data_IF_105703449597
#
_entry.id   IF_105703449597
#
_cell.length_a   1.000
_cell.length_b   1.000
_cell.length_c   1.000
_cell.angle_alpha   90.00
_cell.angle_beta   90.00
_cell.angle_gamma   90.00
#
_symmetry.space_group_name_H-M   'P 1'
#
loop_
_entity.id
_entity.type
_entity.pdbx_description
1 polymer ?
#
# COMPACT_ATOMS: atom_id res chain seq x y z
N UNK A 1 8.23 65.69 -17.14
CA UNK A 1 9.07 65.01 -16.73
C UNK A 1 8.68 63.63 -16.28
N UNK A 2 7.70 62.58 -17.27
CA UNK A 2 7.32 61.65 -16.41
C UNK A 2 6.65 60.46 -17.40
N UNK A 3 6.69 60.90 -18.58
CA UNK A 3 6.68 59.28 -19.80
C UNK A 3 7.69 58.69 -20.10
N UNK A 4 8.73 59.12 -19.42
CA UNK A 4 9.85 58.37 -20.25
C UNK A 4 10.21 57.02 -19.15
N UNK A 5 9.75 57.54 -17.99
CA UNK A 5 10.21 56.40 -16.55
C UNK A 5 9.41 55.22 -16.88
N UNK A 6 8.36 55.57 -17.06
CA UNK A 6 7.22 54.55 -17.38
C UNK A 6 7.19 53.66 -18.30
N UNK A 7 7.95 53.75 -19.77
CA UNK A 7 8.39 53.21 -20.74
C UNK A 7 9.79 51.72 -20.19
N UNK A 8 10.29 52.79 -19.03
CA UNK A 8 11.66 51.68 -19.41
C UNK A 8 11.64 50.66 -18.46
N UNK A 9 10.14 50.85 -17.07
CA UNK A 9 9.95 49.74 -16.46
C UNK A 9 8.81 48.98 -17.02
N UNK A 10 8.34 49.07 -18.12
CA UNK A 10 7.17 48.18 -18.90
C UNK A 10 8.23 47.49 -19.96
N UNK A 11 9.50 47.70 -20.13
CA UNK A 11 10.24 47.09 -20.99
C UNK A 11 11.40 45.92 -20.01
N UNK A 12 11.00 46.58 -18.93
CA UNK A 12 12.20 45.89 -18.20
C UNK A 12 11.16 44.57 -17.57
N UNK A 13 10.10 45.01 -17.29
CA UNK A 13 8.92 43.86 -17.14
C UNK A 13 8.77 42.30 -18.64
N UNK A 14 8.96 43.51 -19.85
CA UNK A 14 8.86 42.75 -20.92
C UNK A 14 9.76 42.08 -21.02
N UNK A 15 10.65 42.14 -20.80
CA UNK A 15 12.26 41.26 -20.73
C UNK A 15 12.75 40.31 -19.87
N UNK A 16 11.85 40.07 -18.68
CA UNK A 16 11.73 39.60 -17.48
C UNK A 16 10.47 38.23 -18.27
N UNK A 17 10.53 37.84 -19.49
CA UNK A 17 9.74 36.75 -19.65
C UNK A 17 10.06 35.48 -18.73
N UNK A 18 9.18 35.48 -18.19
CA UNK A 18 7.91 33.84 -17.26
C UNK A 18 8.72 33.00 -18.25
N UNK A 19 10.10 32.54 -18.79
CA UNK A 19 10.59 31.42 -19.13
C UNK A 19 10.23 31.01 -18.01
N UNK A 20 9.82 29.57 -17.49
CA UNK A 20 9.62 28.42 -16.82
C UNK A 20 11.12 28.27 -16.65
N UNK A 21 11.87 28.56 -15.25
CA UNK A 21 13.74 27.77 -15.79
C UNK A 21 12.74 26.11 -15.29
N UNK A 22 12.93 25.78 -16.78
CA UNK A 22 13.14 24.32 -17.02
C UNK A 22 14.57 24.08 -16.60
N UNK A 23 15.00 23.59 -15.85
CA UNK A 23 15.88 22.76 -15.33
C UNK A 23 16.88 22.39 -16.23
N UNK A 24 17.76 23.14 -16.67
CA UNK A 24 18.80 22.84 -17.58
C UNK A 24 19.24 21.76 -17.26
N UNK A 25 19.17 21.25 -16.00
CA UNK A 25 20.51 19.83 -15.68
C UNK A 25 19.38 18.81 -15.82
N UNK A 26 20.06 17.91 -17.33
CA UNK A 26 19.80 16.55 -16.87
C UNK A 26 19.61 15.80 -15.86
N UNK A 27 18.45 15.52 -15.35
CA UNK A 27 17.63 14.21 -14.16
C UNK A 27 18.30 13.48 -14.26
N UNK A 28 19.54 12.74 -13.30
CA UNK A 28 20.25 11.60 -13.64
C UNK A 28 19.03 10.39 -13.69
N UNK A 29 18.92 9.48 -14.75
CA UNK A 29 17.96 8.72 -15.35
C UNK A 29 17.82 8.28 -14.08
N UNK A 30 16.49 7.76 -13.56
CA UNK A 30 15.58 7.03 -12.88
C UNK A 30 15.93 5.67 -12.63
N UNK A 31 16.85 5.54 -11.34
CA UNK A 31 17.47 4.53 -10.83
C UNK A 31 16.68 3.98 -9.55
N UNK A 32 16.22 2.37 -9.77
CA UNK A 32 15.43 1.68 -8.74
C UNK A 32 16.01 1.98 -7.25
N UNK A 33 15.55 2.53 -5.97
CA UNK A 33 16.19 2.48 -4.72
C UNK A 33 16.69 1.72 -4.37
N UNK A 34 18.21 1.75 -3.54
CA UNK A 34 19.35 1.46 -3.29
C UNK A 34 19.12 0.11 -2.16
N UNK A 35 17.91 0.54 -1.29
CA UNK A 35 17.47 0.19 0.42
C UNK A 35 16.47 -0.94 -0.18
N UNK A 36 15.81 -1.22 -1.29
CA UNK A 36 14.70 -2.19 -1.66
C UNK A 36 14.99 -3.30 -2.37
N UNK A 37 16.88 -3.49 -2.27
CA UNK A 37 17.54 -4.63 -2.32
C UNK A 37 16.85 -5.74 -2.00
N UNK A 38 17.35 -7.03 -2.43
CA UNK A 38 17.17 -8.36 -2.41
C UNK A 38 17.75 -8.48 -1.26
N UNK A 39 17.02 -8.71 0.07
CA UNK A 39 17.94 -8.92 1.38
C UNK A 39 19.28 -10.91 1.02
N UNK A 40 19.88 -11.02 1.66
CA UNK A 40 20.61 -11.94 1.40
C UNK A 40 20.00 -12.88 2.54
N UNK A 41 19.89 -12.25 3.68
CA UNK A 41 19.71 -13.00 4.60
C UNK A 41 18.31 -12.49 5.79
N UNK A 42 17.47 -12.81 6.48
CA UNK A 42 16.98 -12.38 7.32
C UNK A 42 17.78 -11.55 8.33
N UNK A 43 18.65 -11.60 8.95
CA UNK A 43 19.37 -10.46 9.81
C UNK A 43 19.30 -8.94 9.04
N UNK A 44 19.16 -9.16 7.38
CA UNK A 44 19.29 -7.99 6.75
C UNK A 44 17.98 -7.02 6.85
N UNK A 45 16.71 -8.28 7.67
CA UNK A 45 15.66 -7.43 7.19
C UNK A 45 14.86 -7.06 8.79
N UNK A 46 15.58 -7.81 9.97
CA UNK A 46 14.80 -7.70 11.71
C UNK A 46 15.01 -5.88 11.72
N UNK A 47 16.66 -5.38 10.89
CA UNK A 47 16.21 -3.87 11.61
C UNK A 47 14.90 -3.37 10.89
N UNK A 48 14.58 -3.40 9.69
CA UNK A 48 12.92 -2.85 9.61
C UNK A 48 11.63 -3.63 9.85
N UNK A 49 11.90 -4.72 10.31
CA UNK A 49 10.76 -5.91 11.09
C UNK A 49 11.03 -5.23 12.76
N UNK A 50 11.78 -4.62 13.13
CA UNK A 50 11.94 -4.12 14.66
C UNK A 50 11.41 -2.91 14.85
N UNK A 51 11.77 -2.11 13.56
CA UNK A 51 10.65 -0.61 13.42
C UNK A 51 9.34 -1.14 13.14
N UNK A 52 8.95 -1.56 12.22
CA UNK A 52 7.83 -1.54 11.79
C UNK A 52 6.35 -2.66 13.17
N UNK A 53 7.29 -3.36 14.30
CA UNK A 53 6.35 -3.45 15.23
C UNK A 53 6.61 -2.72 16.41
N UNK A 54 7.19 -1.51 16.34
CA UNK A 54 7.46 -0.37 17.22
C UNK A 54 6.42 0.96 16.69
N UNK A 55 6.25 0.67 15.51
CA UNK A 55 5.25 1.80 14.82
C UNK A 55 4.08 1.31 15.05
N UNK A 56 2.84 2.90 15.81
CA UNK A 56 1.71 2.84 16.75
C UNK A 56 1.06 3.47 15.47
N UNK A 57 1.65 4.22 14.12
CA UNK A 57 0.67 5.11 13.58
C UNK A 57 0.56 4.55 12.20
N UNK A 58 -0.40 4.89 11.04
CA UNK A 58 -0.34 4.71 9.84
C UNK A 58 -1.18 3.40 9.33
N UNK A 59 -1.09 3.01 8.21
CA UNK A 59 -1.55 1.79 7.45
C UNK A 59 -1.66 0.81 8.46
N UNK A 60 -0.40 -0.13 9.06
CA UNK A 60 -0.21 -1.08 9.46
C UNK A 60 0.60 -1.27 11.18
N UNK A 61 -0.13 -0.85 11.78
CA UNK A 61 -0.08 -0.02 13.03
C UNK A 61 0.66 -1.09 14.08
N UNK A 62 1.61 -1.88 13.97
CA UNK A 62 1.79 -2.94 14.56
C UNK A 62 2.26 -2.90 15.79
N UNK A 63 2.80 -1.41 15.99
CA UNK A 63 3.60 -0.93 17.91
C UNK A 63 2.19 -1.22 18.94
N UNK A 64 0.97 -1.36 17.78
CA UNK A 64 -0.38 -1.16 18.82
C UNK A 64 -0.84 -2.38 19.86
N UNK A 65 -0.03 -3.40 19.43
CA UNK A 65 -0.33 -5.07 20.39
C UNK A 65 0.76 -4.73 21.39
N UNK A 66 0.41 -5.09 22.53
CA UNK A 66 1.57 -5.44 23.82
C UNK A 66 1.88 -6.29 24.24
N UNK A 67 2.87 -5.95 24.83
CA UNK A 67 3.53 -7.44 25.81
C UNK A 67 2.31 -8.52 26.34
N UNK A 68 2.83 -9.43 25.92
CA UNK A 68 1.64 -10.88 26.53
C UNK A 68 0.43 -10.91 26.02
N UNK A 69 0.47 -10.20 24.82
CA UNK A 69 -1.07 -10.00 23.96
C UNK A 69 -0.39 -11.34 22.66
N UNK A 70 -1.57 -11.61 22.14
CA UNK A 70 -1.47 -12.64 21.00
C UNK A 70 -2.42 -12.22 19.87
N UNK A 71 -1.19 -11.76 18.54
CA UNK A 71 -1.93 -10.95 17.33
C UNK A 71 -1.43 -12.52 15.71
N UNK A 72 -2.83 -12.07 15.63
CA UNK A 72 -3.09 -13.06 14.62
C UNK A 72 -2.47 -12.23 13.59
N UNK A 73 -1.89 -12.82 12.18
CA UNK A 73 -1.81 -12.03 11.27
C UNK A 73 -2.39 -12.92 9.99
N UNK A 74 -3.41 -12.67 9.13
CA UNK A 74 -3.78 -13.32 7.58
C UNK A 74 -3.02 -12.77 6.78
N UNK A 75 -2.41 -13.63 6.14
CA UNK A 75 -1.33 -13.21 4.79
C UNK A 75 -1.63 -13.64 3.75
N UNK A 76 -1.66 -12.70 2.89
CA UNK A 76 -1.99 -13.06 1.41
C UNK A 76 -0.94 -14.01 0.49
N UNK A 77 -2.01 -14.60 -0.40
CA UNK A 77 -0.78 -16.04 -0.75
C UNK A 77 0.86 -15.85 -1.31
N UNK A 78 0.24 -14.14 -2.02
CA UNK A 78 1.88 -13.82 -2.65
C UNK A 78 3.07 -13.73 -1.35
N UNK A 79 2.65 -13.54 -0.16
CA UNK A 79 3.48 -12.99 0.83
C UNK A 79 5.47 -13.24 0.84
N UNK A 80 6.12 -12.91 1.20
CA UNK A 80 7.47 -13.76 1.25
C UNK A 80 7.75 -13.99 2.56
N UNK A 81 7.81 -15.31 2.74
CA UNK A 81 8.67 -16.21 4.15
C UNK A 81 9.47 -15.61 5.11
N UNK A 82 10.42 -14.93 4.06
CA UNK A 82 11.60 -14.30 5.24
C UNK A 82 11.05 -13.09 5.92
N UNK A 83 10.19 -12.12 5.05
CA UNK A 83 9.43 -11.30 5.58
C UNK A 83 8.86 -11.55 6.75
N UNK A 84 7.67 -12.38 6.73
CA UNK A 84 6.62 -12.40 7.62
C UNK A 84 7.40 -13.16 8.74
N UNK A 85 8.90 -14.39 8.70
CA UNK A 85 9.66 -14.68 9.90
C UNK A 85 10.07 -12.98 10.62
N UNK A 86 10.83 -12.64 9.46
CA UNK A 86 11.38 -11.17 10.56
C UNK A 86 10.37 -10.62 11.26
N UNK A 87 8.78 -10.35 11.02
CA UNK A 87 8.38 -9.91 11.98
C UNK A 87 7.91 -10.77 12.94
N UNK A 88 7.88 -11.74 12.87
CA UNK A 88 7.04 -12.82 13.73
C UNK A 88 8.37 -12.95 14.93
N UNK A 89 9.91 -12.79 14.53
CA UNK A 89 10.92 -12.73 15.44
C UNK A 89 10.73 -11.08 16.06
N UNK A 90 10.65 -10.26 15.11
CA UNK A 90 10.52 -9.35 15.82
C UNK A 90 9.26 -8.63 16.90
N UNK A 91 7.83 -9.48 16.66
CA UNK A 91 6.95 -9.37 17.93
C UNK A 91 7.26 -10.66 19.06
N UNK A 92 8.39 -11.31 18.96
CA UNK A 92 8.60 -12.62 19.98
C UNK A 92 9.33 -11.71 20.76
N UNK A 93 10.64 -10.72 20.10
CA UNK A 93 11.55 -10.10 21.08
C UNK A 93 10.88 -8.64 21.79
N UNK A 94 9.46 -8.71 21.44
CA UNK A 94 8.58 -7.62 22.49
C UNK A 94 8.02 -8.60 23.38
N UNK A 95 8.00 -9.83 23.13
CA UNK A 95 7.07 -10.93 24.28
C UNK A 95 5.87 -10.77 23.88
N UNK A 96 5.47 -10.58 22.58
CA UNK A 96 4.53 -10.74 22.22
C UNK A 96 4.35 -12.33 21.48
N UNK A 97 2.95 -12.89 21.59
CA UNK A 97 2.77 -14.44 20.57
C UNK A 97 2.31 -13.81 19.47
N UNK A 98 2.79 -15.13 18.57
CA UNK A 98 2.46 -14.27 17.31
C UNK A 98 1.93 -15.64 16.21
N UNK A 99 0.79 -15.64 15.63
CA UNK A 99 0.09 -16.32 14.71
C UNK A 99 -0.05 -15.75 13.09
N UNK A 100 1.11 -16.12 12.16
CA UNK A 100 0.66 -15.85 10.93
C UNK A 100 0.03 -17.15 10.30
N UNK A 101 -0.96 -16.68 9.68
CA UNK A 101 -1.87 -17.24 9.05
C UNK A 101 -2.43 -17.10 7.55
N UNK A 102 -1.51 -17.75 7.02
CA UNK A 102 -1.77 -17.56 5.46
C UNK A 102 -3.29 -18.20 4.98
N UNK A 103 -3.85 -17.36 3.85
CA UNK A 103 -5.19 -17.49 3.50
C UNK A 103 -5.68 -18.34 2.77
N UNK A 104 -4.54 -19.13 2.23
CA UNK A 104 -5.15 -20.31 1.42
C UNK A 104 -5.36 -21.55 2.66
N UNK A 105 -4.12 -20.95 3.55
CA UNK A 105 -4.37 -22.52 4.53
C UNK A 105 -6.04 -22.27 5.33
N UNK A 106 -6.54 -21.04 5.26
CA UNK A 106 -8.23 -21.06 5.82
C UNK A 106 -8.60 -21.44 4.83
N UNK A 107 -8.73 -21.30 3.38
CA UNK A 107 -9.67 -22.01 2.60
C UNK A 107 -9.25 -23.47 2.14
N UNK A 108 -8.38 -24.13 2.69
CA UNK A 108 -7.68 -25.46 2.23
C UNK A 108 -7.75 -25.71 0.87
N UNK A 109 -6.64 -24.70 0.55
CA UNK A 109 -6.17 -24.34 -0.68
C UNK A 109 -4.47 -24.74 -0.63
N UNK A 110 -3.96 -25.20 -1.76
CA UNK A 110 -2.73 -25.26 -1.74
C UNK A 110 -1.98 -24.33 -2.07
N UNK A 111 -0.64 -23.62 -1.80
CA UNK A 111 -0.02 -22.28 -1.97
C UNK A 111 0.42 -22.21 -3.13
N UNK A 112 0.80 -23.28 -3.71
CA UNK A 112 1.34 -23.24 -5.12
C UNK A 112 -0.46 -22.68 -6.22
N UNK A 113 -1.51 -23.46 -6.35
CA UNK A 113 -2.42 -22.66 -6.53
C UNK A 113 -3.31 -21.67 -6.12
N UNK A 114 -2.62 -21.38 -5.12
CA UNK A 114 -3.03 -19.97 -4.39
C UNK A 114 -2.45 -18.71 -5.48
N UNK A 115 -1.03 -19.30 -5.44
CA UNK A 115 -0.20 -18.29 -5.87
C UNK A 115 -0.75 -17.93 -7.38
N UNK A 116 -1.40 -18.98 -8.05
CA UNK A 116 -1.52 -19.32 -9.67
C UNK A 116 -2.94 -18.66 -9.64
N UNK A 117 -3.42 -18.75 -8.61
CA UNK A 117 -5.43 -18.44 -9.04
C UNK A 117 -5.15 -16.51 -8.68
N UNK A 118 -4.23 -15.91 -7.59
CA UNK A 118 -4.08 -14.29 -7.48
C UNK A 118 -3.31 -13.76 -8.44
N UNK A 119 -2.39 -14.25 -8.96
CA UNK A 119 -1.70 -14.08 -10.32
C UNK A 119 -2.45 -13.62 -11.44
N UNK A 120 -3.61 -14.52 -11.56
CA UNK A 120 -4.70 -14.96 -12.83
C UNK A 120 -5.52 -13.84 -12.76
N UNK A 121 -6.02 -13.01 -11.23
CA UNK A 121 -6.71 -12.33 -11.02
C UNK A 121 -6.35 -10.78 -11.27
N UNK A 122 -4.76 -10.56 -11.58
CA UNK A 122 -4.33 -9.52 -11.78
C UNK A 122 -3.98 -8.99 -10.38
N UNK A 123 -4.05 -9.93 -9.16
CA UNK A 123 -3.78 -8.72 -8.05
C UNK A 123 -2.17 -8.76 -8.17
N UNK A 124 -2.11 -7.21 -7.93
CA UNK A 124 -0.19 -6.78 -8.33
C UNK A 124 0.15 -6.78 -6.42
N UNK A 125 1.55 -6.66 -6.57
CA UNK A 125 2.78 -6.33 -5.51
C UNK A 125 2.94 -4.93 -5.97
N UNK A 126 3.39 -4.73 -4.56
CA UNK A 126 4.50 -3.00 -5.08
C UNK A 126 5.41 -3.29 -6.05
N UNK A 127 6.25 -4.68 -5.96
CA UNK A 127 7.00 -4.38 -6.87
C UNK A 127 6.82 -4.28 -8.55
N UNK A 128 5.16 -4.44 -8.65
CA UNK A 128 4.40 -4.22 -9.93
C UNK A 128 3.60 -2.64 -10.17
N UNK A 129 4.14 -1.50 -8.95
CA UNK A 129 3.41 -0.75 -9.10
C UNK A 129 3.01 -0.05 -10.59
N UNK A 130 3.71 0.02 -11.58
CA UNK A 130 3.71 0.52 -12.77
C UNK A 130 1.96 0.02 -13.21
N UNK A 131 1.31 -0.76 -12.66
CA UNK A 131 0.39 -1.31 -12.53
C UNK A 131 -0.67 -0.30 -12.13
N UNK A 132 -0.55 0.61 -11.21
CA UNK A 132 -1.36 1.99 -10.75
C UNK A 132 -2.42 2.01 -12.16
N UNK A 133 -1.18 2.84 -12.99
CA UNK A 133 -1.38 3.58 -13.71
C UNK A 133 -2.51 2.75 -15.13
N UNK A 134 -2.91 1.39 -15.31
CA UNK A 134 -3.72 0.79 -15.36
C UNK A 134 -4.90 1.25 -15.13
N UNK A 135 -5.23 1.44 -13.87
CA UNK A 135 -6.64 2.38 -13.04
C UNK A 135 -6.49 3.60 -13.33
N UNK A 136 -5.46 4.19 -13.08
CA UNK A 136 -5.97 5.58 -13.39
C UNK A 136 -5.70 5.61 -14.95
N UNK A 137 -5.71 5.05 -16.46
CA UNK A 137 -6.13 5.08 -17.18
C UNK A 137 -7.42 4.60 -17.67
N UNK A 138 -7.99 3.76 -17.12
CA UNK A 138 -8.96 3.30 -17.15
C UNK A 138 -10.42 3.87 -16.99
N UNK A 139 -10.01 4.68 -15.51
CA UNK A 139 -11.23 5.10 -14.61
C UNK A 139 -10.84 6.42 -14.24
N UNK A 140 -10.03 7.39 -14.64
CA UNK A 140 -9.62 8.72 -14.71
C UNK A 140 -9.68 9.56 -15.50
N UNK A 141 -9.74 9.37 -16.80
CA UNK A 141 -9.53 9.86 -18.10
C UNK A 141 -11.04 10.06 -18.54
N UNK A 142 -11.51 10.63 -19.56
CA UNK A 142 -12.66 10.89 -19.94
C UNK A 142 -12.63 10.31 -21.09
N UNK A 143 -11.55 9.45 -22.16
CA UNK A 143 -12.10 8.78 -22.84
C UNK A 143 -10.07 7.61 -22.52
N UNK A 144 -10.34 6.45 -21.98
CA UNK A 144 -9.09 5.92 -21.95
C UNK A 144 -8.87 5.36 -23.13
N UNK A 145 -9.20 5.31 -24.49
CA UNK A 145 -8.62 4.77 -25.43
C UNK A 145 -7.64 5.78 -26.22
N UNK A 146 -7.76 7.03 -25.52
CA UNK A 146 -6.36 8.16 -26.38
C UNK A 146 -5.32 7.69 -25.06
N UNK A 147 -5.08 7.43 -24.43
CA UNK A 147 -3.53 7.66 -23.77
C UNK A 147 -3.35 6.06 -23.54
N UNK A 148 -4.34 4.84 -23.79
CA UNK A 148 -3.38 3.80 -24.60
C UNK A 148 -3.02 4.39 -25.77
N UNK A 149 -3.58 4.38 -26.67
CA UNK A 149 -3.23 4.61 -27.76
C UNK A 149 -1.68 5.20 -28.01
N UNK A 150 -1.72 6.31 -27.05
CA UNK A 150 -0.25 6.95 -26.99
C UNK A 150 0.66 6.26 -26.74
N UNK A 151 0.55 5.29 -25.52
CA UNK A 151 1.49 4.33 -24.74
C UNK A 151 1.62 3.53 -26.21
N UNK A 152 0.66 2.94 -26.57
CA UNK A 152 0.76 1.98 -27.53
C UNK A 152 1.75 2.17 -28.68
N UNK A 153 2.18 3.57 -29.38
CA UNK A 153 2.83 4.11 -29.93
C UNK A 153 3.97 4.40 -30.01
N UNK A 154 3.89 4.90 -28.54
CA UNK A 154 5.25 5.71 -27.86
C UNK A 154 6.06 4.58 -27.64
N UNK A 155 5.59 3.46 -26.74
CA UNK A 155 6.15 2.79 -25.84
C UNK A 155 5.47 1.26 -25.60
N UNK A 156 5.11 0.74 -27.13
CA UNK A 156 4.68 -0.22 -27.07
C UNK A 156 5.07 -1.62 -26.13
N UNK A 157 6.37 -1.50 -25.58
CA UNK A 157 6.65 -2.28 -24.54
C UNK A 157 5.98 -2.30 -22.91
N UNK A 158 5.43 -0.98 -22.46
CA UNK A 158 5.10 -0.59 -21.71
C UNK A 158 3.43 -0.71 -21.96
N UNK A 159 2.95 -0.95 -22.80
CA UNK A 159 1.78 -1.23 -23.56
C UNK A 159 1.20 -2.41 -23.56
N UNK A 160 2.20 -3.35 -23.69
CA UNK A 160 2.14 -4.74 -23.25
C UNK A 160 2.15 -5.18 -22.38
N UNK A 161 2.95 -4.81 -21.59
CA UNK A 161 3.12 -5.23 -19.99
C UNK A 161 1.74 -4.69 -18.94
N UNK A 162 1.14 -3.63 -19.42
CA UNK A 162 0.02 -2.81 -18.74
C UNK A 162 -1.05 -3.88 -19.46
N UNK A 163 -1.07 -3.91 -20.31
CA UNK A 163 -2.73 -3.98 -20.89
C UNK A 163 -3.14 -5.42 -21.51
N UNK A 164 -1.86 -6.10 -22.41
CA UNK A 164 -2.10 -7.33 -22.78
C UNK A 164 -1.96 -8.47 -21.78
N UNK A 165 -3.31 -9.06 -21.95
CA UNK A 165 -3.31 -10.20 -20.87
C UNK A 165 -1.73 -11.03 -21.37
N UNK A 166 -0.66 -11.36 -20.48
CA UNK A 166 -0.07 -12.27 -20.51
C UNK A 166 -1.22 -14.05 -19.42
N UNK A 167 -1.76 -14.88 -20.41
CA UNK A 167 -2.58 -16.26 -20.31
C UNK A 167 -3.88 -16.05 -20.36
N UNK A 168 -4.47 -16.72 -21.18
CA UNK A 168 -5.92 -17.27 -20.92
C UNK A 168 -6.11 -18.21 -19.52
N UNK A 169 -6.24 -17.88 -18.53
CA UNK A 169 -6.83 -18.20 -17.80
C UNK A 169 -8.24 -18.84 -17.46
N UNK A 170 -8.24 -20.49 -16.79
CA UNK A 170 -9.42 -20.78 -16.95
C UNK A 170 -10.41 -19.54 -15.73
N UNK A 171 -11.52 -19.57 -16.26
CA UNK A 171 -12.27 -19.09 -15.65
C UNK A 171 -12.24 -20.02 -13.92
N UNK A 172 -12.04 -20.95 -13.70
CA UNK A 172 -12.10 -22.07 -12.21
C UNK A 172 -11.00 -21.03 -11.75
N UNK A 173 -9.88 -20.78 -12.07
CA UNK A 173 -8.66 -20.20 -11.59
C UNK A 173 -9.12 -19.04 -10.76
N UNK A 174 -9.93 -17.70 -11.83
CA UNK A 174 -10.28 -16.35 -12.09
C UNK A 174 -11.01 -16.37 -10.57
N UNK A 175 -11.74 -17.51 -10.50
CA UNK A 175 -12.83 -17.77 -8.94
C UNK A 175 -12.60 -18.15 -8.21
N UNK A 176 -11.26 -18.73 -8.24
CA UNK A 176 -10.66 -18.84 -6.90
C UNK A 176 -9.67 -18.10 -6.37
N UNK A 177 -9.02 -17.17 -7.42
CA UNK A 177 -8.59 -15.68 -7.16
C UNK A 177 -9.42 -14.46 -6.58
N UNK A 178 -10.61 -14.96 -6.91
CA UNK A 178 -11.48 -13.89 -6.28
C UNK A 178 -12.27 -13.94 -4.58
N UNK A 179 -12.15 -15.54 -4.64
CA UNK A 179 -12.07 -15.43 -2.89
C UNK A 179 -11.22 -15.14 -2.11
N UNK A 180 -9.49 -15.12 -2.36
CA UNK A 180 -9.18 -14.49 -1.54
C UNK A 180 -8.82 -12.82 -1.18
N UNK A 181 -8.47 -12.52 -0.20
CA UNK A 181 -8.79 -11.06 0.22
C UNK A 181 -10.40 -10.59 0.37
N UNK A 182 -11.40 -11.35 0.41
CA UNK A 182 -13.09 -10.86 0.43
C UNK A 182 -13.69 -12.12 1.46
N UNK A 183 -15.00 -11.88 1.09
CA UNK A 183 -15.33 -12.75 1.96
C UNK A 183 -15.24 -14.00 2.50
N UNK A 184 -14.87 -15.20 1.50
CA UNK A 184 -14.93 -16.12 1.85
C UNK A 184 -13.51 -16.74 3.01
N UNK A 185 -12.50 -15.38 2.66
CA UNK A 185 -11.55 -15.40 3.77
C UNK A 185 -11.96 -14.76 4.93
N UNK A 186 -13.04 -13.45 4.97
CA UNK A 186 -13.50 -13.07 6.74
C UNK A 186 -14.48 -13.96 7.03
N UNK A 187 -14.81 -15.08 6.48
CA UNK A 187 -16.27 -16.12 6.92
C UNK A 187 -15.09 -17.57 7.77
N UNK A 188 -13.63 -17.50 6.93
CA UNK A 188 -12.89 -18.45 7.68
C UNK A 188 -12.00 -17.91 8.76
N UNK A 189 -11.82 -16.72 8.83
CA UNK A 189 -11.31 -16.01 10.06
C UNK A 189 -12.25 -16.00 10.88
N UNK A 190 -13.76 -15.65 10.70
CA UNK A 190 -14.34 -15.56 11.87
C UNK A 190 -14.35 -17.28 12.62
N UNK A 191 -14.16 -18.16 11.74
CA UNK A 191 -14.03 -19.54 12.47
C UNK A 191 -12.87 -19.83 13.05
N UNK A 192 -11.78 -19.43 12.65
CA UNK A 192 -10.18 -19.49 13.28
C UNK A 192 -10.47 -18.59 14.73
N UNK A 193 -10.74 -17.23 14.39
CA UNK A 193 -11.00 -16.97 15.97
C UNK A 193 -11.65 -17.34 17.19
N UNK A 194 -13.19 -18.11 16.85
CA UNK A 194 -13.70 -18.64 17.12
C UNK A 194 -13.28 -20.34 18.11
N UNK A 195 -12.27 -20.82 17.15
CA UNK A 195 -10.84 -21.47 17.97
C UNK A 195 -9.99 -21.36 18.74
N UNK A 196 -9.43 -20.32 18.53
CA UNK A 196 -8.58 -18.95 18.99
C UNK A 196 -8.72 -17.84 19.61
N UNK A 197 -9.61 -18.62 20.84
CA UNK A 197 -9.90 -17.43 22.22
C UNK A 197 -8.73 -16.29 22.05
N UNK A 198 -7.55 -17.14 22.52
CA UNK A 198 -6.95 -16.34 22.89
C UNK A 198 -6.00 -15.41 22.01
N UNK A 199 -6.16 -15.28 21.03
CA UNK A 199 -5.95 -14.14 19.80
C UNK A 199 -6.66 -12.59 20.67
N UNK A 200 -6.18 -11.58 20.79
CA UNK A 200 -6.91 -10.40 21.00
C UNK A 200 -6.44 -9.05 19.98
N UNK A 201 -5.61 -9.34 18.93
CA UNK A 201 -5.16 -8.32 17.84
C UNK A 201 -5.44 -9.08 16.58
N UNK A 202 -6.09 -8.23 15.88
CA UNK A 202 -5.85 -8.81 14.06
C UNK A 202 -5.45 -7.95 13.25
N UNK A 203 -4.35 -8.42 12.79
CA UNK A 203 -4.26 -7.88 11.15
C UNK A 203 -4.45 -8.47 9.55
N UNK A 204 -5.58 -7.72 9.14
CA UNK A 204 -5.75 -8.33 7.65
C UNK A 204 -5.80 -7.34 6.09
N UNK A 205 -5.77 -8.04 5.45
CA UNK A 205 -5.54 -6.96 4.35
C UNK A 205 -5.10 -5.60 4.24
N UNK A 206 -4.44 -5.35 2.81
CA UNK A 206 -3.98 -3.99 2.26
C UNK A 206 -4.63 -2.66 2.89
N UNK A 207 -5.96 -2.63 2.41
CA UNK A 207 -6.79 -1.37 2.71
C UNK A 207 -8.47 -1.79 3.14
N UNK A 208 -9.07 -0.66 3.28
CA UNK A 208 -10.47 -0.60 3.73
C UNK A 208 -10.54 -0.65 4.99
N UNK A 209 -9.62 -0.36 5.87
CA UNK A 209 -10.49 -0.53 7.64
C UNK A 209 -11.67 -0.80 7.91
N UNK A 210 -11.95 0.17 7.64
CA UNK A 210 -13.70 0.18 8.28
C UNK A 210 -14.43 -1.00 7.92
N UNK A 211 -14.58 -1.07 6.47
CA UNK A 211 -15.08 -2.28 5.80
C UNK A 211 -14.24 -3.58 6.32
N UNK A 212 -13.02 -3.89 6.67
CA UNK A 212 -12.44 -5.29 6.66
C UNK A 212 -12.74 -5.32 8.26
N UNK A 213 -12.97 -3.83 8.99
CA UNK A 213 -13.31 -4.48 10.98
C UNK A 213 -14.84 -5.47 10.63
N UNK A 214 -15.83 -4.56 9.59
CA UNK A 214 -17.31 -5.30 9.76
C UNK A 214 -17.13 -6.54 9.59
N UNK A 215 -16.43 -6.92 8.52
CA UNK A 215 -15.83 -8.06 7.66
C UNK A 215 -15.92 -9.28 8.38
N UNK A 216 -15.00 -9.39 9.49
CA UNK A 216 -15.00 -10.10 10.48
C UNK A 216 -15.91 -10.28 12.28
N UNK A 217 -16.87 -9.32 12.07
CA UNK A 217 -18.01 -9.25 13.12
C UNK A 217 -18.61 -10.91 13.33
N UNK A 218 -18.49 -11.08 14.72
CA UNK A 218 -18.58 -10.51 15.69
C UNK A 218 -17.18 -10.30 16.39
N UNK A 219 -15.97 -10.72 15.94
CA UNK A 219 -14.20 -10.66 16.18
C UNK A 219 -14.04 -9.03 15.77
N UNK A 220 -14.80 -8.07 15.18
CA UNK A 220 -14.73 -6.59 14.33
C UNK A 220 -13.69 -5.45 16.06
N UNK A 221 -13.66 -5.87 17.33
CA UNK A 221 -13.32 -5.23 18.40
C UNK A 221 -11.87 -5.64 18.13
N UNK A 222 -11.43 -6.96 17.78
CA UNK A 222 -9.92 -7.64 17.62
C UNK A 222 -9.15 -7.07 16.12
N UNK A 223 -9.75 -6.18 15.88
CA UNK A 223 -9.42 -5.79 14.45
C UNK A 223 -8.31 -4.39 14.49
N UNK A 224 -7.32 -4.32 14.79
CA UNK A 224 -6.03 -3.11 15.03
C UNK A 224 -5.84 -2.68 13.86
N UNK A 225 -5.42 -3.35 12.58
CA UNK A 225 -5.37 -2.42 11.34
C UNK A 225 -5.01 -3.75 10.16
N UNK A 226 -4.96 -3.09 8.96
CA UNK A 226 -4.40 -3.93 7.48
C UNK A 226 -2.80 -3.83 7.58
N UNK A 227 -2.63 -5.08 6.88
CA UNK A 227 -1.24 -5.59 7.25
C UNK A 227 -0.89 -5.74 5.50
N UNK A 228 0.46 -4.48 5.26
CA UNK A 228 1.21 -4.55 3.80
C UNK A 228 2.55 -4.94 4.25
N UNK A 229 2.71 -5.21 5.31
CA UNK A 229 4.40 -5.73 5.15
C UNK A 229 4.56 -7.16 5.19
N UNK A 230 3.74 -7.51 4.03
CA UNK A 230 4.20 -8.88 3.04
C UNK A 230 5.12 -9.27 2.30
N UNK A 231 5.89 -8.08 1.78
CA UNK A 231 7.00 -8.68 1.24
C UNK A 231 7.83 -7.25 1.33
N UNK A 232 9.48 -7.31 0.62
CA UNK A 232 10.71 -6.90 0.80
C UNK A 232 10.32 -5.41 0.54
N UNK A 233 9.63 -4.54 -0.53
CA UNK A 233 9.31 -3.44 -1.39
C UNK A 233 8.09 -2.84 0.03
N UNK A 234 7.78 -3.45 0.16
CA UNK A 234 7.03 -2.79 1.42
C UNK A 234 7.48 -2.68 3.13
N UNK A 235 8.27 -3.64 3.31
CA UNK A 235 8.87 -3.85 5.20
C UNK A 235 10.06 -2.70 4.67
N UNK A 236 11.11 -3.05 3.30
CA UNK A 236 12.00 -2.46 3.91
C UNK A 236 11.97 -1.02 3.50
N UNK A 237 10.91 -0.17 2.28
CA UNK A 237 10.72 0.81 1.77
C UNK A 237 10.34 2.03 2.39
N UNK A 238 11.55 2.67 2.37
CA UNK A 238 11.59 4.18 3.10
C UNK A 238 10.53 5.32 2.73
N UNK A 239 10.07 4.83 1.21
CA UNK A 239 9.21 5.96 1.29
C UNK A 239 7.86 5.71 2.12
N UNK A 240 7.62 4.35 2.73
CA UNK A 240 6.02 4.01 3.03
C UNK A 240 6.33 4.04 4.31
N UNK A 241 7.48 4.20 5.01
CA UNK A 241 8.35 4.78 6.30
C UNK A 241 8.51 6.28 6.59
N UNK A 242 6.81 6.47 6.92
CA UNK A 242 6.66 7.81 7.25
C UNK A 242 6.49 7.60 9.16
N UNK A 243 7.38 8.34 9.26
CA UNK A 243 7.76 8.60 11.17
C UNK A 243 6.53 8.15 11.28
N UNK A 244 5.76 7.03 12.64
CA UNK A 244 4.45 7.27 13.10
C UNK A 244 4.17 8.38 13.81
N UNK A 245 4.85 8.90 14.86
CA UNK A 245 5.30 10.03 15.73
C UNK A 245 4.51 11.36 14.61
N UNK A 246 5.46 11.31 13.62
CA UNK A 246 4.58 12.69 12.53
C UNK A 246 3.54 12.07 11.92
N UNK A 247 3.22 11.20 11.43
CA UNK A 247 1.69 10.69 10.97
C UNK A 247 0.62 11.29 11.96
N UNK A 248 0.80 10.57 13.43
CA UNK A 248 0.14 10.71 14.61
C UNK A 248 -0.22 12.55 15.07
N UNK A 249 0.98 13.17 15.08
CA UNK A 249 0.99 14.76 15.01
C UNK A 249 0.26 15.09 13.87
N UNK A 250 0.24 14.72 12.98
CA UNK A 250 -0.05 15.45 11.30
C UNK A 250 -1.46 15.08 11.61
N UNK A 251 -2.13 13.69 12.10
CA UNK A 251 -3.77 12.95 12.77
C UNK A 251 -4.34 14.23 13.43
N UNK A 252 -3.41 14.29 14.37
CA UNK A 252 -3.58 14.93 15.56
C UNK A 252 -4.18 16.43 15.60
N UNK A 253 -3.35 17.09 14.55
CA UNK A 253 -3.47 18.54 14.10
C UNK A 253 -4.70 18.62 13.04
N UNK A 254 -5.04 17.99 11.97
CA UNK A 254 -5.23 18.37 10.98
C UNK A 254 -6.54 17.71 10.80
N UNK A 255 -6.88 15.85 11.36
CA UNK A 255 -8.41 15.55 11.54
C UNK A 255 -8.81 15.36 12.57
N UNK A 256 -8.23 15.46 13.69
CA UNK A 256 -8.76 15.52 15.29
C UNK A 256 -9.63 16.54 15.46
N UNK A 257 -9.28 17.38 14.99
CA UNK A 257 -9.97 19.19 15.34
C UNK A 257 -11.51 19.22 14.10
N UNK A 258 -11.33 18.25 13.34
CA UNK A 258 -12.58 18.39 12.33
C UNK A 258 -13.49 17.89 12.87
N UNK A 259 -13.70 17.42 14.35
CA UNK A 259 -14.86 16.77 15.01
C UNK A 259 -15.53 18.20 16.15
N UNK A 260 -14.28 19.11 16.28
CA UNK A 260 -14.52 20.02 16.94
C UNK A 260 -15.07 21.40 16.19
N UNK A 261 -14.97 21.06 14.75
CA UNK A 261 -15.34 22.40 13.40
C UNK A 261 -17.07 22.76 13.66
N UNK A 262 -17.19 23.36 13.71
CA UNK A 262 -18.61 23.94 13.99
C UNK A 262 -18.78 24.22 12.64
N UNK A 263 -17.86 24.72 11.39
CA UNK A 263 -17.86 25.17 10.01
C UNK A 263 -16.72 25.25 9.49
N UNK A 264 -16.89 24.92 8.03
CA UNK A 264 -15.61 24.58 7.20
C UNK A 264 -16.40 25.64 5.99
N UNK A 265 -15.24 26.89 5.39
CA UNK A 265 -15.52 27.24 4.41
C UNK A 265 -14.03 27.05 3.57
N UNK A 266 -14.84 26.26 2.46
CA UNK A 266 -14.51 26.40 0.97
C UNK A 266 -14.12 27.50 -0.31
N UNK A 267 -13.46 28.16 -0.07
CA UNK A 267 -12.78 29.10 -1.45
C UNK A 267 -12.61 28.50 -2.31
N UNK A 268 -13.22 28.04 -3.56
CA UNK A 268 -12.14 27.69 -4.97
C UNK A 268 -12.01 28.60 -5.19
N UNK A 269 -11.16 29.29 -6.01
CA UNK A 269 -11.22 30.34 -6.84
C UNK A 269 -11.65 29.76 -8.65
N UNK A 270 -11.71 28.47 -8.50
CA UNK A 270 -11.87 28.10 -9.75
C UNK A 270 -13.27 27.32 -10.01
#
# INVERSE_FOLDING_TARGET
MSVKIALVAISLFLLAGLGAAQEKGKYPAPRFPSYVRPPKSIEDVMPFARAAVRQTGGRTPLGLVEKGQTVAIFAEPMAEEMILQAIKRAYEERGVKIQIVPEYQLLGVSKEEAVKAVKANRWFTSEQGYMEARSWILQRFGDAEVPKKWLKERRPDLYKAVFQREDDSSQELIDLGRRFGGKSVADAIIKYLDQHKEVNAVFWRRGGRTVTRKSIEPHGNKFYGNFIFDNRYELMNKAATFPGDIWRLAEERVVEPLAWTDRVEVNDPE
#
